data_IF_694416715402
#
_entry.id   IF_694416715402
#
_cell.length_a   1.000
_cell.length_b   1.000
_cell.length_c   1.000
_cell.angle_alpha   90.00
_cell.angle_beta   90.00
_cell.angle_gamma   90.00
#
_symmetry.space_group_name_H-M   'P 1'
#
loop_
_entity.id
_entity.type
_entity.pdbx_description
1 polymer ?
#
# COMPACT_ATOMS: atom_id res chain seq x y z
N UNK A 1 -23.51 35.65 -47.84
CA UNK A 1 -22.41 35.37 -46.81
C UNK A 1 -22.81 34.81 -45.74
N UNK A 2 -23.83 35.66 -44.80
CA UNK A 2 -24.37 34.93 -43.23
C UNK A 2 -24.30 33.53 -43.09
N UNK A 3 -25.11 33.10 -44.50
CA UNK A 3 -25.27 31.70 -44.01
C UNK A 3 -24.22 30.44 -44.47
N UNK A 4 -23.46 30.88 -45.53
CA UNK A 4 -22.17 30.16 -45.46
C UNK A 4 -21.03 30.28 -43.95
N UNK A 5 -21.08 31.32 -43.62
CA UNK A 5 -20.31 31.26 -42.29
C UNK A 5 -20.56 30.59 -41.41
N UNK A 6 -22.10 30.66 -41.29
CA UNK A 6 -22.86 29.75 -40.34
C UNK A 6 -22.89 28.18 -40.20
N UNK A 7 -22.75 27.65 -41.38
CA UNK A 7 -22.63 26.39 -42.30
C UNK A 7 -21.06 25.86 -41.77
N UNK A 8 -20.27 26.61 -42.09
CA UNK A 8 -18.55 26.54 -42.15
C UNK A 8 -18.38 26.66 -40.44
N UNK A 9 -18.87 27.23 -39.90
CA UNK A 9 -18.71 27.14 -38.25
C UNK A 9 -19.51 26.00 -37.42
N UNK A 10 -20.20 25.48 -37.91
CA UNK A 10 -21.23 24.36 -37.92
C UNK A 10 -20.27 22.60 -38.31
N UNK A 11 -19.98 22.95 -39.07
CA UNK A 11 -18.60 21.84 -39.89
C UNK A 11 -17.33 22.00 -39.11
N UNK A 12 -16.85 23.15 -38.48
CA UNK A 12 -15.73 22.97 -37.83
C UNK A 12 -16.01 22.73 -36.25
N UNK A 13 -17.48 22.93 -35.98
CA UNK A 13 -17.31 22.48 -34.58
C UNK A 13 -17.71 21.02 -34.66
N UNK A 14 -18.46 20.67 -35.66
CA UNK A 14 -18.24 19.00 -35.76
C UNK A 14 -17.45 18.38 -35.99
N UNK A 15 -16.13 19.01 -36.78
CA UNK A 15 -14.42 18.29 -36.97
C UNK A 15 -14.18 18.36 -35.46
N UNK A 16 -14.19 19.24 -34.89
CA UNK A 16 -13.46 19.75 -33.65
C UNK A 16 -14.17 18.81 -32.54
N UNK A 17 -15.39 18.17 -32.63
CA UNK A 17 -15.73 16.99 -31.67
C UNK A 17 -15.74 15.85 -31.78
N UNK A 18 -15.88 15.45 -33.59
CA UNK A 18 -15.45 13.95 -33.55
C UNK A 18 -13.70 13.96 -33.73
N UNK A 19 -13.01 15.17 -33.30
CA UNK A 19 -11.71 14.41 -32.98
C UNK A 19 -11.33 14.69 -31.38
N UNK A 20 -12.22 15.36 -30.78
CA UNK A 20 -12.14 14.63 -29.53
C UNK A 20 -12.93 13.67 -29.15
N UNK A 21 -13.62 12.98 -29.90
CA UNK A 21 -13.84 11.32 -29.77
C UNK A 21 -13.65 10.29 -30.02
N UNK A 22 -12.06 10.73 -30.87
CA UNK A 22 -10.80 9.94 -31.19
C UNK A 22 -9.74 10.00 -30.41
N UNK A 23 -9.53 10.65 -29.23
CA UNK A 23 -9.10 11.22 -28.08
C UNK A 23 -9.39 9.84 -26.84
N UNK A 24 -10.68 9.48 -26.87
CA UNK A 24 -10.74 8.15 -26.41
C UNK A 24 -10.30 6.96 -27.24
N UNK A 25 -8.86 7.14 -27.45
CA UNK A 25 -8.24 6.02 -28.14
C UNK A 25 -8.06 4.85 -27.08
N UNK A 26 -8.60 3.68 -27.65
CA UNK A 26 -8.55 2.73 -26.39
C UNK A 26 -6.54 2.73 -26.40
N UNK A 27 -6.85 2.55 -24.65
CA UNK A 27 -5.43 2.18 -24.34
C UNK A 27 -5.24 1.24 -24.41
N UNK A 28 -4.30 0.51 -25.12
CA UNK A 28 -3.85 -0.95 -24.64
C UNK A 28 -3.36 -1.30 -23.57
N UNK A 29 -4.70 -1.53 -23.08
CA UNK A 29 -5.18 -1.92 -21.76
C UNK A 29 -4.23 -4.11 -22.05
N UNK A 30 -3.40 -3.50 -21.46
CA UNK A 30 -2.98 -5.29 -21.60
C UNK A 30 -3.79 -6.18 -20.01
N UNK A 31 -4.55 -7.27 -20.69
CA UNK A 31 -5.81 -7.68 -19.81
C UNK A 31 -4.50 -8.39 -19.03
N UNK A 32 -4.40 -8.22 -17.96
CA UNK A 32 -3.52 -9.21 -16.64
C UNK A 32 -4.18 -10.20 -15.30
N UNK A 33 -5.81 -9.52 -15.47
CA UNK A 33 -6.64 -10.32 -14.39
C UNK A 33 -5.97 -11.87 -14.16
N UNK A 34 -5.59 -12.62 -15.03
CA UNK A 34 -5.46 -13.79 -14.78
C UNK A 34 -3.86 -14.32 -15.58
N UNK A 35 -3.02 -13.61 -14.94
CA UNK A 35 -1.61 -13.95 -15.25
C UNK A 35 -1.33 -14.53 -14.03
N UNK A 36 -0.07 -15.39 -14.16
CA UNK A 36 0.20 -16.25 -14.12
C UNK A 36 1.74 -16.49 -13.18
N UNK A 37 2.44 -15.23 -14.28
CA UNK A 37 3.90 -15.42 -14.33
C UNK A 37 4.13 -13.72 -14.82
N UNK A 38 4.92 -13.47 -14.33
CA UNK A 38 5.73 -12.31 -14.67
C UNK A 38 6.04 -12.00 -16.36
N UNK A 39 6.17 -12.83 -17.05
CA UNK A 39 5.53 -12.94 -18.57
C UNK A 39 4.36 -12.49 -19.20
N UNK A 40 3.64 -12.98 -18.02
CA UNK A 40 1.98 -12.80 -18.53
C UNK A 40 1.44 -11.17 -18.23
N UNK A 41 2.61 -10.56 -17.13
CA UNK A 41 2.69 -9.06 -17.30
C UNK A 41 3.48 -8.12 -18.50
N UNK A 42 4.21 -8.80 -19.45
CA UNK A 42 4.54 -8.22 -20.58
C UNK A 42 3.78 -6.56 -21.31
N UNK A 43 4.42 -5.91 -21.01
CA UNK A 43 3.53 -3.99 -21.70
C UNK A 43 2.73 -3.33 -20.70
N UNK A 44 2.39 -4.18 -19.76
CA UNK A 44 1.18 -3.94 -18.80
C UNK A 44 1.81 -2.57 -18.11
N UNK A 45 0.84 -1.85 -17.68
CA UNK A 45 1.06 -0.14 -17.23
C UNK A 45 1.48 -0.81 -15.37
N UNK A 46 2.67 -1.02 -14.83
CA UNK A 46 2.67 -1.42 -13.95
C UNK A 46 3.31 -0.16 -13.20
N UNK A 47 2.76 -0.15 -11.67
CA UNK A 47 3.41 1.47 -10.70
C UNK A 47 3.63 0.53 -9.45
N UNK A 48 4.61 1.07 -8.81
CA UNK A 48 5.19 0.96 -7.29
C UNK A 48 5.32 2.45 -6.51
N UNK A 49 5.22 2.23 -4.95
CA UNK A 49 5.62 3.22 -4.63
C UNK A 49 7.39 3.40 -4.38
N UNK A 50 7.53 4.84 -4.54
CA UNK A 50 8.66 5.66 -5.25
C UNK A 50 9.76 5.20 -3.79
N UNK A 51 10.97 4.96 -3.97
CA UNK A 51 11.90 4.35 -2.99
C UNK A 51 11.70 2.95 -2.14
N UNK A 52 10.78 2.02 -2.81
CA UNK A 52 10.85 0.88 -2.35
C UNK A 52 11.40 -0.31 -3.03
N UNK A 53 11.39 -1.53 -2.57
CA UNK A 53 12.21 -2.43 -2.81
C UNK A 53 11.02 -3.42 -4.28
N UNK A 54 9.60 -2.46 -4.39
CA UNK A 54 8.52 -2.56 -5.36
C UNK A 54 9.22 -2.28 -6.60
N UNK A 55 10.11 -1.17 -6.73
CA UNK A 55 10.59 -0.75 -7.50
C UNK A 55 11.35 -1.35 -8.31
N UNK A 56 12.35 -2.06 -7.90
CA UNK A 56 13.25 -3.16 -8.11
C UNK A 56 12.39 -4.52 -9.18
N UNK A 57 11.25 -4.91 -7.91
CA UNK A 57 10.29 -6.02 -8.23
C UNK A 57 9.39 -5.96 -9.63
N UNK A 58 9.24 -4.75 -9.64
CA UNK A 58 7.96 -3.97 -10.85
C UNK A 58 9.18 -3.93 -12.33
N UNK A 59 10.42 -3.76 -11.87
CA UNK A 59 11.17 -3.23 -13.30
C UNK A 59 11.85 -5.28 -13.70
N UNK A 60 11.66 -6.22 -12.93
CA UNK A 60 11.90 -7.10 -13.45
C UNK A 60 10.91 -8.36 -14.38
N UNK A 61 9.89 -7.10 -14.98
CA UNK A 61 8.87 -7.37 -15.77
C UNK A 61 9.29 -7.04 -17.35
N UNK A 62 8.68 -7.97 -18.07
CA UNK A 62 9.66 -7.24 -19.72
C UNK A 62 8.94 -6.10 -20.19
N UNK A 63 9.40 -5.49 -20.87
CA UNK A 63 8.96 -4.39 -21.68
C UNK A 63 7.88 -3.60 -20.77
N UNK A 64 7.88 -3.24 -19.28
CA UNK A 64 6.93 -3.14 -18.32
C UNK A 64 6.62 -1.52 -18.74
N UNK A 65 5.28 -1.41 -18.98
CA UNK A 65 5.63 0.48 -19.03
C UNK A 65 4.99 1.09 -17.32
N UNK A 66 6.41 1.40 -17.09
CA UNK A 66 6.79 1.75 -15.38
C UNK A 66 6.46 3.47 -15.24
N UNK A 67 5.60 2.97 -13.68
CA UNK A 67 5.79 4.31 -12.98
C UNK A 67 5.45 4.46 -11.50
N UNK A 68 6.23 5.45 -11.40
CA UNK A 68 6.28 5.60 -9.48
C UNK A 68 5.03 6.71 -9.00
N UNK A 69 4.77 6.34 -7.71
CA UNK A 69 4.40 7.32 -6.67
C UNK A 69 4.66 7.68 -5.15
N UNK A 70 4.38 8.69 -4.75
CA UNK A 70 4.98 9.15 -3.82
C UNK A 70 4.12 8.29 -2.68
N UNK A 71 3.20 7.68 -2.52
CA UNK A 71 1.97 7.40 -1.37
C UNK A 71 1.61 6.45 -2.01
N UNK A 72 1.05 4.92 -0.98
CA UNK A 72 0.56 3.68 -1.49
C UNK A 72 -0.98 4.48 -1.98
N UNK A 73 -1.66 5.32 -1.05
CA UNK A 73 -2.73 5.47 -1.50
C UNK A 73 -3.11 6.18 -3.01
N UNK A 74 -1.83 7.00 -3.63
CA UNK A 74 -1.79 6.96 -4.89
C UNK A 74 -1.73 6.32 -5.96
N UNK A 75 -1.57 5.02 -5.90
CA UNK A 75 -1.35 3.95 -6.65
C UNK A 75 -2.64 3.06 -6.76
N UNK A 76 -3.32 3.16 -5.63
CA UNK A 76 -4.72 2.75 -5.43
C UNK A 76 -5.51 3.48 -6.31
N UNK A 77 -5.16 4.89 -6.17
CA UNK A 77 -6.25 6.01 -7.30
C UNK A 77 -6.16 5.88 -8.23
N UNK A 78 -4.74 5.57 -9.14
CA UNK A 78 -4.53 5.47 -10.26
C UNK A 78 -4.83 4.04 -10.73
N UNK A 79 -4.91 3.07 -10.16
CA UNK A 79 -5.74 1.62 -10.69
C UNK A 79 -7.01 1.73 -10.45
N UNK A 80 -7.79 2.00 -9.87
CA UNK A 80 -9.13 2.73 -10.19
C UNK A 80 -9.56 3.41 -11.13
N UNK A 81 -8.54 4.43 -11.07
CA UNK A 81 -8.57 5.72 -12.24
C UNK A 81 -8.58 5.07 -13.56
N UNK A 82 -8.04 3.91 -13.48
CA UNK A 82 -7.32 2.60 -14.89
C UNK A 82 -6.11 3.77 -15.38
N UNK A 83 -5.64 4.54 -15.00
CA UNK A 83 -4.55 4.95 -14.96
C UNK A 83 -2.90 4.11 -15.28
N UNK A 84 -3.28 2.84 -14.54
CA UNK A 84 -2.34 1.51 -14.31
C UNK A 84 -3.25 0.64 -14.62
N UNK A 85 -2.54 -0.74 -15.12
CA UNK A 85 -3.41 -1.17 -14.83
C UNK A 85 -3.05 -2.40 -13.74
N UNK A 86 -1.99 -2.44 -12.92
CA UNK A 86 -1.44 -3.11 -12.06
C UNK A 86 -0.49 -2.14 -11.21
N UNK A 87 -0.45 -2.69 -9.99
CA UNK A 87 0.65 -2.19 -9.08
C UNK A 87 1.31 -3.81 -8.16
N UNK A 88 2.86 -2.98 -7.68
CA UNK A 88 3.41 -4.07 -6.80
C UNK A 88 3.35 -3.91 -5.50
N UNK A 89 2.70 -4.93 -4.41
CA UNK A 89 2.92 -4.42 -3.26
C UNK A 89 2.88 -5.81 -2.92
N UNK A 90 3.12 -6.04 -0.89
CA UNK A 90 2.98 -7.44 -0.55
C UNK A 90 2.00 -7.93 -0.46
N UNK A 91 2.14 -8.97 -0.23
CA UNK A 91 0.42 -9.97 -0.22
C UNK A 91 -0.37 -9.60 0.76
N UNK A 92 0.10 -9.34 2.20
CA UNK A 92 -0.82 -8.82 3.25
C UNK A 92 -1.62 -7.37 2.51
N UNK A 93 -0.73 -6.30 2.32
CA UNK A 93 -1.99 -5.37 1.02
C UNK A 93 -2.60 -5.43 0.28
N UNK A 94 -1.99 -6.89 -0.23
CA UNK A 94 -2.92 -6.81 -1.47
C UNK A 94 -4.49 -7.56 -0.83
N UNK A 95 -4.36 -8.01 0.08
CA UNK A 95 -5.31 -9.14 0.68
C UNK A 95 -6.29 -8.00 1.71
N UNK A 96 -5.64 -6.90 1.98
CA UNK A 96 -6.51 -5.98 2.86
C UNK A 96 -7.23 -5.02 2.01
N UNK A 97 -6.77 -4.93 0.78
CA UNK A 97 -7.30 -3.77 -0.19
C UNK A 97 -8.40 -4.80 -1.30
N UNK A 98 -7.95 -5.94 -1.63
CA UNK A 98 -8.95 -6.79 -1.87
C UNK A 98 -10.15 -7.79 -1.33
N UNK A 99 -10.25 -7.51 -0.07
CA UNK A 99 -10.48 -8.02 1.24
C UNK A 99 -11.77 -6.83 1.48
N UNK A 100 -11.43 -5.23 0.76
CA UNK A 100 -12.25 -4.11 1.04
C UNK A 100 -13.14 -3.67 -0.09
N UNK A 101 -12.65 -4.23 -0.79
CA UNK A 101 -13.03 -4.14 -2.32
C UNK A 101 -12.72 -5.00 -3.65
N UNK A 102 -14.25 -5.72 -3.73
CA UNK A 102 -14.72 -6.99 -4.21
C UNK A 102 -14.61 -6.28 -5.80
N UNK A 103 -14.19 -5.37 -6.19
CA UNK A 103 -14.34 -5.35 -7.88
C UNK A 103 -12.71 -4.97 -8.04
N UNK A 104 -11.68 -5.19 -7.39
CA UNK A 104 -10.39 -5.43 -7.64
C UNK A 104 -9.87 -6.69 -6.95
N UNK A 105 -8.55 -7.54 -7.51
CA UNK A 105 -8.02 -8.70 -7.06
C UNK A 105 -6.82 -8.86 -7.40
N UNK A 106 -5.96 -9.50 -6.72
CA UNK A 106 -4.30 -9.70 -7.01
C UNK A 106 -3.93 -10.71 -7.45
N UNK A 107 -2.87 -11.10 -7.83
CA UNK A 107 -2.17 -12.00 -8.75
C UNK A 107 -0.67 -12.43 -7.47
N UNK A 108 -1.21 -13.36 -7.48
CA UNK A 108 0.03 -14.06 -6.33
C UNK A 108 0.97 -14.56 -6.98
N UNK A 109 2.34 -13.75 -7.37
CA UNK A 109 3.65 -14.02 -7.87
C UNK A 109 4.85 -14.51 -6.88
N UNK A 110 4.78 -15.48 -6.50
CA UNK A 110 5.38 -16.12 -5.27
C UNK A 110 7.37 -15.81 -5.81
N UNK A 111 8.16 -15.95 -5.19
CA UNK A 111 9.65 -15.99 -5.17
C UNK A 111 10.20 -17.21 -5.67
N UNK A 112 9.95 -17.05 -7.58
CA UNK A 112 10.69 -18.41 -7.77
C UNK A 112 10.58 -17.94 -9.25
N UNK A 113 10.97 -18.95 -10.60
CA UNK A 113 11.57 -18.99 -11.85
C UNK A 113 10.63 -18.30 -12.71
N UNK A 114 9.04 -18.05 -12.07
CA UNK A 114 8.19 -17.79 -13.07
C UNK A 114 7.75 -16.10 -12.41
N UNK A 115 8.10 -15.86 -11.03
CA UNK A 115 7.46 -15.01 -10.32
C UNK A 115 8.78 -13.83 -9.70
N UNK A 116 8.24 -12.48 -9.33
CA UNK A 116 9.52 -12.07 -8.67
C UNK A 116 10.89 -12.78 -7.92
N UNK A 117 11.65 -11.92 -8.45
CA UNK A 117 13.09 -12.46 -7.64
C UNK A 117 13.39 -11.58 -6.53
N UNK A 118 13.56 -12.06 -5.38
CA UNK A 118 13.95 -11.28 -4.04
C UNK A 118 14.26 -11.34 -3.13
N UNK A 119 15.63 -10.95 -2.59
CA UNK A 119 16.53 -11.66 -1.21
C UNK A 119 15.24 -11.36 0.35
N UNK A 120 15.56 -12.35 1.01
CA UNK A 120 15.30 -12.15 2.58
C UNK A 120 15.20 -10.39 3.08
N UNK A 121 16.50 -10.27 2.96
CA UNK A 121 16.94 -8.82 3.11
C UNK A 121 16.29 -7.64 2.05
N UNK A 122 15.31 -7.96 1.24
CA UNK A 122 14.82 -7.16 0.71
C UNK A 122 13.01 -6.96 0.70
N UNK A 123 12.54 -7.98 1.47
CA UNK A 123 11.06 -7.85 2.18
C UNK A 123 11.06 -7.93 3.28
N UNK A 124 12.75 -8.23 4.10
CA UNK A 124 12.12 -7.93 5.84
C UNK A 124 11.81 -6.19 6.30
N UNK A 125 11.25 -6.38 6.79
CA UNK A 125 10.37 -5.50 7.54
C UNK A 125 10.98 -5.24 8.72
N UNK A 126 11.58 -3.77 9.22
CA UNK A 126 12.82 -3.42 9.57
C UNK A 126 12.29 -1.75 10.34
N UNK A 127 12.78 -1.44 11.95
CA UNK A 127 12.83 -0.04 12.34
C UNK A 127 13.52 0.62 11.50
N UNK A 128 13.61 1.88 11.44
CA UNK A 128 14.66 2.80 11.14
C UNK A 128 15.01 3.20 12.16
N UNK A 129 16.34 3.32 12.48
CA UNK A 129 17.09 4.52 13.80
C UNK A 129 18.49 5.08 13.16
N UNK A 130 18.43 6.28 14.01
CA UNK A 130 19.92 6.72 13.96
C UNK A 130 20.92 5.92 13.90
N UNK A 131 21.77 6.26 12.79
CA UNK A 131 23.20 5.32 13.22
C UNK A 131 23.47 5.72 14.36
N UNK A 132 24.19 4.69 15.21
CA UNK A 132 24.66 4.71 16.13
C UNK A 132 24.06 4.78 17.70
N UNK A 133 22.47 4.20 17.19
CA UNK A 133 21.35 4.88 18.50
C UNK A 133 21.38 3.55 19.27
N UNK A 134 21.29 4.08 20.71
CA UNK A 134 21.75 3.03 21.62
C UNK A 134 20.32 2.47 22.38
N UNK A 135 18.96 2.36 21.62
CA UNK A 135 17.88 2.15 21.60
C UNK A 135 18.00 0.74 20.49
N UNK A 136 18.93 0.75 19.83
CA UNK A 136 19.21 -0.48 18.89
C UNK A 136 18.92 -2.06 19.54
N UNK A 137 19.38 -1.79 20.58
CA UNK A 137 20.06 -3.23 21.49
C UNK A 137 18.56 -3.67 21.94
N UNK A 138 17.93 -2.43 22.74
CA UNK A 138 16.59 -2.76 23.32
C UNK A 138 15.40 -3.24 22.69
N UNK A 139 15.57 -2.45 21.87
CA UNK A 139 14.47 -2.62 20.57
C UNK A 139 14.66 -4.30 20.18
N UNK A 140 15.48 -4.35 19.93
CA UNK A 140 16.27 -5.84 19.31
C UNK A 140 15.78 -6.87 20.33
N UNK A 141 16.01 -6.71 21.31
CA UNK A 141 15.99 -7.41 22.14
C UNK A 141 14.30 -7.70 22.97
N UNK A 142 13.68 -6.59 22.44
CA UNK A 142 11.89 -6.76 22.92
C UNK A 142 11.10 -7.66 21.52
N UNK A 143 11.83 -7.12 20.18
CA UNK A 143 11.05 -8.01 19.67
C UNK A 143 12.05 -9.63 19.10
N UNK A 144 12.86 -9.97 19.83
CA UNK A 144 13.18 -11.47 19.70
C UNK A 144 12.41 -11.98 20.21
N UNK A 145 11.40 -11.15 21.44
CA UNK A 145 10.36 -12.09 22.58
C UNK A 145 9.16 -12.79 21.85
N UNK A 146 9.13 -11.68 20.61
CA UNK A 146 7.76 -11.97 19.66
C UNK A 146 8.33 -13.20 18.52
N UNK A 147 7.77 -14.18 18.77
CA UNK A 147 7.39 -15.82 18.04
C UNK A 147 6.87 -15.17 16.61
N UNK A 148 8.01 -15.96 15.48
CA UNK A 148 7.08 -16.01 14.37
C UNK A 148 5.69 -15.97 14.25
N UNK A 149 5.09 -17.04 14.48
CA UNK A 149 3.73 -17.16 14.80
C UNK A 149 2.86 -16.09 15.31
N UNK A 150 3.31 -15.81 16.21
CA UNK A 150 2.59 -14.54 17.04
C UNK A 150 2.31 -12.99 15.77
N UNK A 151 3.90 -12.97 15.19
CA UNK A 151 3.79 -11.63 13.97
C UNK A 151 3.13 -12.21 12.80
N UNK A 152 2.98 -13.41 12.56
CA UNK A 152 2.07 -14.18 11.71
C UNK A 152 0.40 -13.88 11.68
N UNK A 153 0.36 -14.16 12.98
CA UNK A 153 -0.97 -14.10 13.57
C UNK A 153 -1.95 -12.58 13.56
N UNK A 154 -0.89 -11.75 14.18
CA UNK A 154 -0.57 -10.51 14.51
C UNK A 154 -1.01 -10.08 12.99
N UNK A 155 -0.23 -10.19 12.07
CA UNK A 155 -0.93 -9.71 10.19
C UNK A 155 -2.33 -10.47 10.10
N UNK A 156 -2.33 -11.52 10.34
CA UNK A 156 -3.68 -12.21 9.82
C UNK A 156 -4.86 -11.36 10.40
N UNK A 157 -4.96 -11.00 11.72
CA UNK A 157 -5.76 -10.01 12.34
C UNK A 157 -6.07 -8.52 11.70
N UNK A 158 -4.59 -8.07 11.94
CA UNK A 158 -4.94 -6.75 10.95
C UNK A 158 -5.81 -6.97 9.40
N UNK A 159 -5.16 -7.89 8.83
CA UNK A 159 -5.96 -7.87 7.86
C UNK A 159 -7.17 -8.22 8.19
N UNK A 160 -7.96 -9.19 8.94
CA UNK A 160 -8.88 -9.04 9.40
C UNK A 160 -9.41 -7.73 9.68
N UNK A 161 -8.95 -7.13 10.21
CA UNK A 161 -9.41 -5.53 10.22
C UNK A 161 -10.29 -4.68 9.39
N UNK A 162 -8.84 -4.49 8.65
CA UNK A 162 -9.09 -4.17 7.26
C UNK A 162 -9.56 -4.94 6.09
N UNK A 163 -10.08 -5.80 6.55
CA UNK A 163 -11.36 -6.67 5.55
C UNK A 163 -12.78 -6.26 6.11
N UNK A 164 -13.15 -5.71 7.15
CA UNK A 164 -14.53 -5.39 8.19
C UNK A 164 -14.70 -6.56 8.83
N UNK A 165 -13.87 -7.50 9.26
CA UNK A 165 -13.83 -8.47 10.06
C UNK A 165 -13.57 -7.68 11.80
N UNK A 166 -13.75 -8.88 12.53
CA UNK A 166 -13.64 -8.27 14.08
C UNK A 166 -11.90 -8.82 14.89
N UNK A 167 -11.71 -8.43 15.94
CA UNK A 167 -10.31 -8.76 16.65
C UNK A 167 -11.25 -8.59 17.77
N UNK A 168 -10.70 -9.45 18.57
CA UNK A 168 -11.19 -9.06 20.22
C UNK A 168 -9.93 -8.84 20.92
N UNK A 169 -8.78 -9.41 20.58
CA UNK A 169 -6.78 -9.25 20.98
C UNK A 169 -6.41 -9.40 20.12
N UNK A 170 -5.41 -8.76 20.23
CA UNK A 170 -4.09 -9.33 19.31
C UNK A 170 -3.21 -10.40 19.93
N UNK A 171 -2.50 -11.06 18.95
CA UNK A 171 -1.61 -11.93 19.41
C UNK A 171 0.23 -11.43 20.19
N UNK A 172 0.04 -10.26 19.51
CA UNK A 172 1.17 -9.13 20.16
C UNK A 172 0.60 -8.58 20.83
N UNK A 173 0.24 -8.43 21.84
CA UNK A 173 -0.01 -7.57 22.89
C UNK A 173 0.61 -7.22 24.34
N UNK A 174 1.51 -6.17 24.69
CA UNK A 174 1.93 -5.72 26.09
C UNK A 174 1.25 -5.13 27.03
N UNK A 175 0.75 -5.63 28.24
CA UNK A 175 0.11 -4.95 29.16
C UNK A 175 0.81 -3.87 29.48
N UNK A 176 0.09 -2.70 29.80
CA UNK A 176 1.06 -1.26 30.33
C UNK A 176 1.70 -1.17 31.13
N UNK A 177 3.45 -0.70 31.29
CA UNK A 177 4.13 -0.99 32.42
C UNK A 177 3.36 -0.12 33.73
N UNK A 178 3.92 -0.81 34.47
CA UNK A 178 3.74 -0.37 36.55
C UNK A 178 4.21 0.94 36.61
N UNK A 179 5.43 1.00 35.41
CA UNK A 179 6.09 2.72 35.54
C UNK A 179 6.58 3.03 33.71
N UNK A 180 6.42 4.22 33.82
CA UNK A 180 6.60 5.07 32.79
C UNK A 180 8.07 5.82 33.10
N UNK A 181 9.27 5.11 32.23
CA UNK A 181 10.19 5.52 31.99
C UNK A 181 10.52 6.99 31.01
N UNK A 182 10.04 7.45 30.17
CA UNK A 182 9.99 8.01 28.96
C UNK A 182 8.88 8.12 28.22
N UNK A 183 8.97 8.86 26.78
CA UNK A 183 8.18 8.36 25.64
C UNK A 183 9.18 7.88 24.74
N UNK A 184 8.48 6.84 23.53
CA UNK A 184 9.53 6.78 22.54
C UNK A 184 8.27 7.30 21.89
N UNK A 185 9.06 8.17 20.78
CA UNK A 185 8.70 8.85 19.55
C UNK A 185 8.77 8.20 18.65
N UNK A 186 7.51 7.66 17.57
CA UNK A 186 8.09 6.86 16.24
C UNK A 186 7.43 7.82 15.48
N UNK A 187 7.76 7.24 13.84
CA UNK A 187 7.38 7.99 13.30
C UNK A 187 6.45 7.40 12.10
N UNK A 188 5.58 6.89 11.41
CA UNK A 188 4.99 6.37 10.47
C UNK A 188 4.48 7.16 9.02
N UNK A 189 4.08 6.53 8.25
CA UNK A 189 3.50 7.08 7.12
C UNK A 189 1.84 7.57 7.14
N UNK A 190 1.27 6.30 8.21
CA UNK A 190 0.22 6.16 8.42
C UNK A 190 -0.88 6.61 7.28
N UNK A 191 -0.67 5.58 5.93
CA UNK A 191 -1.46 5.55 4.57
C UNK A 191 -0.97 4.33 4.01
N UNK A 192 -0.44 3.16 4.77
CA UNK A 192 -0.25 2.24 4.14
C UNK A 192 -0.88 0.67 5.13
N UNK A 193 -1.78 0.62 4.57
CA UNK A 193 -2.63 -0.76 5.18
C UNK A 193 -1.84 -1.78 4.89
N UNK A 194 -1.97 -2.82 5.41
CA UNK A 194 -2.56 -3.03 6.75
C UNK A 194 -1.26 -2.77 7.84
N UNK A 195 0.11 -2.02 7.34
CA UNK A 195 1.25 -2.19 8.51
C UNK A 195 0.42 -0.61 9.21
N UNK A 196 0.40 -0.02 8.82
CA UNK A 196 -0.24 1.29 9.54
C UNK A 196 -0.92 2.58 8.77
N UNK A 197 -2.12 3.12 9.29
CA UNK A 197 -3.08 3.70 8.48
C UNK A 197 -3.82 4.69 9.97
N UNK A 198 -4.40 5.94 9.09
CA UNK A 198 -4.69 6.61 10.09
C UNK A 198 -6.40 6.15 10.17
N UNK A 199 -7.12 6.21 11.52
CA UNK A 199 -8.25 6.33 11.65
C UNK A 199 -8.74 7.31 12.20
N UNK A 200 -10.41 7.81 12.14
CA UNK A 200 -10.82 9.57 12.62
C UNK A 200 -11.47 9.60 13.87
N UNK A 201 -11.40 7.75 14.27
CA UNK A 201 -11.73 7.85 15.65
C UNK A 201 -11.09 6.78 16.59
N UNK A 202 -11.32 6.38 17.87
CA UNK A 202 -10.58 5.40 18.60
C UNK A 202 -11.09 3.51 18.61
N UNK A 203 -12.76 3.87 17.78
CA UNK A 203 -12.84 2.68 18.11
C UNK A 203 -12.39 1.25 17.45
N UNK A 204 -11.34 1.65 16.86
CA UNK A 204 -10.37 0.18 16.44
C UNK A 204 -9.65 -0.30 17.53
N UNK A 205 -9.52 -1.49 17.68
CA UNK A 205 -8.62 -2.05 18.66
C UNK A 205 -7.07 -1.76 18.46
N UNK A 206 -6.71 -1.30 19.25
CA UNK A 206 -4.94 -0.87 19.75
C UNK A 206 -4.61 0.28 18.70
N UNK A 207 -6.08 1.39 18.47
CA UNK A 207 -5.66 2.78 17.87
C UNK A 207 -5.07 3.27 19.20
N UNK A 208 -4.05 4.49 18.08
CA UNK A 208 -2.96 5.47 19.21
C UNK A 208 -3.13 6.84 18.73
N UNK A 209 -3.46 7.83 19.73
CA UNK A 209 -3.55 8.88 18.96
C UNK A 209 -2.60 9.66 18.60
N UNK A 210 -2.50 9.99 17.33
CA UNK A 210 -1.56 10.41 16.83
C UNK A 210 -1.14 11.58 17.23
N UNK A 211 0.44 12.36 17.62
CA UNK A 211 0.80 13.31 18.04
C UNK A 211 1.20 14.44 17.29
N UNK A 212 1.40 15.62 17.31
CA UNK A 212 1.42 16.90 16.41
C UNK A 212 0.34 18.16 16.14
N UNK A 213 0.78 19.29 15.64
CA UNK A 213 0.10 19.66 14.77
C UNK A 213 -1.31 19.51 13.80
N UNK A 214 -2.12 19.92 14.12
CA UNK A 214 -3.20 19.34 13.00
C UNK A 214 -4.06 17.72 13.68
N UNK A 215 -3.55 17.11 14.22
CA UNK A 215 -3.57 16.00 14.47
C UNK A 215 -4.93 15.20 15.53
N UNK A 216 -4.63 16.26 16.16
CA UNK A 216 -6.25 15.96 17.19
C UNK A 216 -7.38 14.96 16.64
N UNK A 217 -7.76 13.87 17.66
CA UNK A 217 -8.87 13.54 16.86
C UNK A 217 -8.21 12.43 15.68
N UNK A 218 -7.42 12.25 15.30
CA UNK A 218 -6.55 11.30 14.96
C UNK A 218 -5.48 10.30 15.04
N UNK A 219 -5.75 8.73 14.67
CA UNK A 219 -5.46 7.85 15.34
C UNK A 219 -4.37 7.15 14.38
N UNK A 220 -3.64 6.19 14.80
CA UNK A 220 -2.37 5.45 13.99
C UNK A 220 -3.24 4.14 14.44
N UNK A 221 -3.18 2.76 13.43
CA UNK A 221 -3.39 2.06 13.84
C UNK A 221 -2.75 1.04 12.65
N UNK A 222 -2.77 -0.20 13.33
CA UNK A 222 -1.75 -1.61 11.89
C UNK A 222 -0.93 -1.91 12.67
N UNK A 223 0.04 -2.86 11.67
CA UNK A 223 0.61 -3.96 11.88
C UNK A 223 1.85 -3.49 12.63
N UNK A 224 2.48 -2.55 12.66
CA UNK A 224 3.87 -1.00 12.42
C UNK A 224 3.11 -0.65 14.16
N UNK A 225 1.92 -0.28 14.63
CA UNK A 225 1.51 0.68 15.69
C UNK A 225 1.67 -0.56 16.39
N UNK A 226 0.97 -2.15 16.49
CA UNK A 226 0.84 -2.97 17.54
C UNK A 226 2.59 -3.16 18.03
N UNK A 227 3.09 -3.41 16.98
CA UNK A 227 5.02 -3.53 17.01
C UNK A 227 5.17 -2.43 18.07
N UNK A 228 5.19 -1.18 17.81
CA UNK A 228 5.62 -0.18 18.40
C UNK A 228 5.12 -0.16 19.95
N UNK A 229 3.99 -0.36 20.35
CA UNK A 229 3.30 -0.59 21.26
C UNK A 229 4.00 -1.31 22.48
N UNK A 230 4.49 -2.72 21.50
CA UNK A 230 4.90 -3.87 22.46
C UNK A 230 6.35 -3.81 22.65
N UNK A 231 7.07 -2.55 21.46
CA UNK A 231 8.54 -2.34 22.09
C UNK A 231 8.74 -1.35 23.20
N UNK A 232 7.51 -0.23 23.29
CA UNK A 232 7.83 0.77 23.77
C UNK A 232 7.45 0.51 25.61
N UNK A 233 6.65 -0.80 25.44
CA UNK A 233 5.99 -1.32 26.97
C UNK A 233 7.10 -2.36 27.64
#
# INVERSE_FOLDING_TARGET
MKIMSRIMSAALAAILCALLLTACGGSNRVDITNAKSLADLKGAKIAAQAGTFHVDAMNQIEDVQSSTYPEFADLLTALKSGAIDGYVAEEPTALSVCGSDDTLTYIHLINNDTGFTATPADVGIAIGLKKGSELRSEINDALSTITEEQKKELMEQIVTLTSGGTVDSFAVSCPAPETTTGTLKVGMECAYEPYNWTDTDNTTPGAVEISGEGKSGLYANGYDVQIAQYVAN
#
